data_IF_879753801973
#
_entry.id   IF_879753801973
#
_cell.length_a   1.000
_cell.length_b   1.000
_cell.length_c   1.000
_cell.angle_alpha   90.00
_cell.angle_beta   90.00
_cell.angle_gamma   90.00
#
_symmetry.space_group_name_H-M   'P 1'
#
loop_
_entity.id
_entity.type
_entity.pdbx_description
1 polymer ?
#
# COMPACT_ATOMS: atom_id res chain seq x y z
N UNK A 1 -9.83 -22.27 13.87
CA UNK A 1 -9.81 -21.37 15.05
C UNK A 1 -9.22 -19.56 14.29
N UNK A 2 -9.48 -19.09 13.42
CA UNK A 2 -8.85 -17.79 12.95
C UNK A 2 -8.95 -16.76 13.42
N UNK A 3 -9.97 -16.48 14.37
CA UNK A 3 -9.42 -15.43 15.43
C UNK A 3 -8.42 -15.39 16.21
N UNK A 4 -7.63 -16.74 16.79
CA UNK A 4 -7.61 -16.89 17.96
C UNK A 4 -5.77 -16.65 16.79
N UNK A 5 -5.50 -17.49 15.91
CA UNK A 5 -4.32 -17.35 15.04
C UNK A 5 -4.02 -16.17 14.93
N UNK A 6 -4.43 -15.33 14.02
CA UNK A 6 -4.89 -14.14 14.11
C UNK A 6 -4.49 -12.77 15.42
N UNK A 7 -5.38 -12.81 16.45
CA UNK A 7 -5.03 -12.04 17.53
C UNK A 7 -3.35 -12.54 17.92
N UNK A 8 -3.19 -14.01 18.02
CA UNK A 8 -1.70 -14.04 18.01
C UNK A 8 -0.87 -13.26 17.59
N UNK A 9 -1.30 -13.42 16.33
CA UNK A 9 0.02 -12.49 15.58
C UNK A 9 -0.20 -11.55 15.34
N UNK A 10 -0.89 -10.33 15.57
CA UNK A 10 -1.52 -9.09 15.57
C UNK A 10 -0.99 -8.53 17.04
N UNK A 11 -0.47 -9.23 17.81
CA UNK A 11 0.19 -8.69 19.68
C UNK A 11 1.28 -9.00 19.10
N UNK A 12 1.84 -8.98 18.54
CA UNK A 12 3.61 -9.41 18.07
C UNK A 12 3.99 -8.00 17.94
N UNK A 13 2.90 -8.01 16.71
CA UNK A 13 3.54 -6.12 16.07
C UNK A 13 3.92 -4.95 16.65
N UNK A 14 5.01 -4.90 17.11
CA UNK A 14 5.41 -3.87 18.21
C UNK A 14 5.10 -2.38 17.45
N UNK A 15 5.38 -2.09 16.32
CA UNK A 15 4.47 -0.78 15.72
C UNK A 15 3.75 -1.44 14.84
N UNK A 16 2.27 -1.27 15.35
CA UNK A 16 0.81 -1.83 14.44
C UNK A 16 0.74 -0.65 13.62
N UNK A 17 0.92 -0.30 12.45
CA UNK A 17 0.24 0.22 11.64
C UNK A 17 -1.69 0.50 11.17
N UNK A 18 -2.13 1.52 11.06
CA UNK A 18 -3.49 1.39 10.87
C UNK A 18 -4.38 0.55 10.69
N UNK A 19 -3.75 -0.62 9.67
CA UNK A 19 -4.13 -1.38 9.32
C UNK A 19 -4.13 -3.00 9.88
N UNK A 20 -3.33 -3.03 10.32
CA UNK A 20 -3.02 -3.89 11.79
C UNK A 20 -3.91 -3.90 13.15
N UNK A 21 -3.85 -2.14 13.58
CA UNK A 21 -4.48 -2.02 14.55
C UNK A 21 -6.07 -2.04 14.10
N UNK A 22 -6.65 -1.62 12.98
CA UNK A 22 -8.23 -2.19 12.63
C UNK A 22 -8.06 -3.25 12.72
N UNK A 23 -7.56 -4.51 12.50
CA UNK A 23 -7.46 -5.96 12.30
C UNK A 23 -7.41 -6.13 13.51
N UNK A 24 -6.82 -5.88 14.48
CA UNK A 24 -6.37 -6.13 16.18
C UNK A 24 -7.70 -6.05 16.98
N UNK A 25 -8.23 -4.73 16.12
CA UNK A 25 -9.75 -4.54 16.68
C UNK A 25 -11.11 -5.58 16.52
N UNK A 26 -10.86 -6.25 15.40
CA UNK A 26 -11.65 -6.53 14.33
C UNK A 26 -11.49 -8.36 14.89
N UNK A 27 -10.25 -8.43 15.32
CA UNK A 27 -10.04 -10.41 15.33
C UNK A 27 -10.14 -10.56 17.16
N UNK A 28 -10.36 -9.92 17.50
CA UNK A 28 -10.53 -10.50 19.41
C UNK A 28 -10.74 -11.60 20.00
N UNK A 29 -9.40 -12.35 20.29
CA UNK A 29 -9.93 -13.14 20.87
C UNK A 29 -9.01 -14.06 22.55
N UNK A 30 -9.92 -14.59 23.28
CA UNK A 30 -9.72 -14.73 24.47
C UNK A 30 -8.50 -16.17 24.50
N UNK A 31 -8.89 -17.12 23.40
CA UNK A 31 -8.09 -18.18 23.31
C UNK A 31 -6.14 -17.48 22.81
N UNK A 32 -5.36 -17.35 24.23
CA UNK A 32 -4.09 -17.28 24.11
C UNK A 32 -3.46 -18.81 23.20
N UNK A 33 -2.64 -18.01 21.83
CA UNK A 33 -1.50 -18.92 21.35
C UNK A 33 0.00 -18.28 21.20
N UNK A 34 0.51 -19.35 21.63
CA UNK A 34 1.95 -19.16 21.53
C UNK A 34 2.68 -19.18 20.40
N UNK A 35 3.30 -17.94 20.26
CA UNK A 35 3.86 -17.40 19.07
C UNK A 35 5.62 -18.13 18.93
N UNK A 36 6.58 -18.90 18.71
CA UNK A 36 7.50 -19.23 18.61
C UNK A 36 8.40 -18.38 17.30
N UNK A 37 8.34 -18.21 16.57
CA UNK A 37 8.65 -17.22 15.48
C UNK A 37 7.78 -16.24 14.72
N UNK A 38 8.54 -14.98 14.52
CA UNK A 38 7.33 -13.64 14.03
C UNK A 38 8.85 -13.11 13.09
N UNK A 39 8.13 -12.87 11.73
CA UNK A 39 8.77 -12.32 10.84
C UNK A 39 8.05 -11.08 10.30
N UNK A 40 8.36 -10.05 10.80
CA UNK A 40 7.74 -8.62 10.30
C UNK A 40 7.52 -8.76 9.03
N UNK A 41 6.56 -7.67 8.24
CA UNK A 41 6.30 -7.46 6.76
C UNK A 41 7.81 -6.46 6.68
N UNK A 42 8.24 -6.76 5.18
CA UNK A 42 9.29 -6.00 4.49
C UNK A 42 8.43 -5.85 3.21
N UNK A 43 9.00 -4.83 2.71
CA UNK A 43 8.76 -4.49 1.58
C UNK A 43 8.65 -5.00 0.07
N UNK A 44 9.74 -6.24 0.01
CA UNK A 44 10.35 -7.31 -0.81
C UNK A 44 9.44 -8.21 -1.14
N UNK A 45 8.86 -9.07 0.62
CA UNK A 45 8.24 -9.77 0.45
C UNK A 45 6.91 -9.92 0.37
N UNK A 46 6.07 -8.30 0.52
CA UNK A 46 4.95 -8.23 0.99
C UNK A 46 3.70 -8.87 1.26
N UNK A 47 4.62 -9.90 2.78
CA UNK A 47 3.43 -10.53 3.82
C UNK A 47 4.21 -10.64 5.05
N UNK A 48 3.77 -10.83 6.26
CA UNK A 48 4.43 -11.11 7.71
C UNK A 48 4.19 -12.65 7.31
N UNK A 49 5.14 -13.53 8.15
CA UNK A 49 4.98 -15.04 8.88
C UNK A 49 5.15 -14.42 10.40
N UNK A 50 4.36 -15.72 11.24
CA UNK A 50 4.12 -15.82 12.49
C UNK A 50 4.18 -17.71 12.24
N UNK A 51 5.29 -18.33 13.68
CA UNK A 51 5.02 -19.45 13.67
C UNK A 51 4.21 -19.83 14.96
N UNK A 52 2.97 -20.42 14.74
CA UNK A 52 2.14 -20.79 15.82
C UNK A 52 2.31 -22.20 16.66
N UNK A 53 2.43 -22.47 17.91
CA UNK A 53 2.80 -23.54 18.56
C UNK A 53 2.43 -24.71 18.53
N UNK A 54 2.31 -25.74 17.69
CA UNK A 54 1.92 -27.19 17.67
C UNK A 54 0.67 -26.77 16.68
N UNK A 55 0.69 -25.90 15.42
CA UNK A 55 -0.75 -25.38 14.42
C UNK A 55 0.06 -25.16 13.20
N UNK A 56 1.10 -24.41 12.93
CA UNK A 56 2.06 -24.32 12.04
C UNK A 56 1.87 -22.69 11.56
N UNK A 57 2.65 -22.09 10.39
CA UNK A 57 3.32 -21.13 10.25
C UNK A 57 1.78 -20.20 9.46
N UNK A 58 1.38 -19.22 10.22
CA UNK A 58 0.53 -18.32 9.27
C UNK A 58 1.45 -17.22 8.57
N UNK A 59 1.01 -16.96 7.34
CA UNK A 59 1.02 -16.01 6.23
C UNK A 59 -0.04 -14.91 6.26
N UNK A 60 0.37 -13.81 6.44
CA UNK A 60 -0.59 -12.47 6.27
C UNK A 60 -0.19 -11.29 5.66
N UNK A 61 -1.02 -10.91 4.20
CA UNK A 61 -0.12 -10.08 3.25
C UNK A 61 -0.99 -10.40 2.00
N UNK A 62 0.28 -10.07 0.81
CA UNK A 62 -0.41 -9.64 -0.56
C UNK A 62 -0.75 -11.43 -1.16
N UNK A 63 -2.17 -11.73 -1.79
CA UNK A 63 -1.96 -13.04 -2.22
C UNK A 63 -0.84 -13.22 -3.00
N UNK A 64 -0.53 -12.75 -3.58
CA UNK A 64 0.37 -12.61 -5.19
C UNK A 64 1.29 -13.09 -4.84
N UNK A 65 1.95 -12.94 -3.62
CA UNK A 65 3.13 -13.27 -2.58
C UNK A 65 3.48 -14.09 -1.61
N UNK A 66 2.07 -15.04 -1.51
CA UNK A 66 1.65 -16.13 -0.64
C UNK A 66 1.93 -16.74 -1.38
N UNK A 67 1.06 -16.96 -2.46
CA UNK A 67 0.56 -18.01 -3.52
C UNK A 67 1.43 -18.05 -4.89
N UNK A 68 1.63 -19.00 -5.46
CA UNK A 68 2.66 -19.15 -6.54
C UNK A 68 1.93 -19.45 -7.72
N UNK A 69 2.09 -18.60 -8.61
CA UNK A 69 0.98 -18.68 -10.43
C UNK A 69 0.96 -19.78 -10.21
N UNK A 70 1.57 -20.88 -9.70
CA UNK A 70 1.24 -22.59 -10.48
C UNK A 70 0.28 -23.41 -9.43
N UNK A 71 -0.28 -22.28 -8.08
CA UNK A 71 -0.96 -22.99 -7.32
C UNK A 71 -2.66 -23.00 -8.07
N UNK A 72 -2.99 -23.68 -7.79
CA UNK A 72 -4.33 -24.09 -8.27
C UNK A 72 -5.65 -22.64 -7.71
N UNK A 73 -5.19 -22.56 -6.54
CA UNK A 73 -5.91 -21.11 -5.57
C UNK A 73 -5.28 -19.88 -6.26
N UNK A 74 -4.39 -19.77 -6.60
CA UNK A 74 -4.03 -18.66 -7.20
C UNK A 74 -5.01 -18.48 -8.56
N UNK A 75 -5.09 -19.63 -9.62
CA UNK A 75 -5.80 -19.20 -10.81
C UNK A 75 -7.57 -19.51 -10.38
N UNK A 76 -7.70 -19.34 -9.22
CA UNK A 76 -9.24 -19.36 -8.72
C UNK A 76 -9.52 -18.02 -7.89
N UNK A 77 -8.28 -17.38 -7.43
CA UNK A 77 -8.78 -16.22 -6.40
C UNK A 77 -8.40 -15.06 -7.17
N UNK A 78 -6.85 -15.10 -8.13
CA UNK A 78 -6.33 -13.91 -8.62
C UNK A 78 -7.09 -12.54 -9.03
N UNK A 79 -8.01 -13.49 -10.22
CA UNK A 79 -8.98 -12.71 -11.05
C UNK A 79 -9.81 -11.62 -10.47
N UNK A 80 -9.79 -12.32 -9.35
CA UNK A 80 -11.20 -11.50 -8.81
C UNK A 80 -10.84 -10.42 -7.46
N UNK A 81 -9.35 -10.90 -7.17
CA UNK A 81 -8.63 -10.25 -5.90
C UNK A 81 -8.40 -9.11 -7.24
N UNK A 82 -7.88 -9.19 -8.15
CA UNK A 82 -6.83 -8.06 -8.83
C UNK A 82 -8.17 -7.04 -9.93
N UNK A 83 -9.46 -7.91 -9.83
CA UNK A 83 -10.32 -6.96 -10.40
C UNK A 83 -10.79 -5.95 -9.64
N UNK A 84 -10.67 -6.36 -8.12
CA UNK A 84 -11.73 -5.71 -7.15
C UNK A 84 -11.41 -4.05 -7.11
N UNK A 85 -12.00 -3.41 -6.78
CA UNK A 85 -11.82 -2.06 -6.23
C UNK A 85 -11.10 -1.84 -4.43
N UNK A 86 -11.36 -2.69 -3.80
CA UNK A 86 -10.59 -3.07 -2.53
C UNK A 86 -9.23 -3.58 -1.99
N UNK A 87 -8.75 -3.27 -1.11
CA UNK A 87 -7.08 -3.74 -0.73
C UNK A 87 -7.67 -5.06 0.26
N UNK A 88 -6.86 -6.19 -0.58
CA UNK A 88 -7.18 -7.31 0.08
C UNK A 88 -6.20 -7.73 0.79
N UNK A 89 -6.28 -8.31 1.65
CA UNK A 89 -5.12 -9.22 2.40
C UNK A 89 -5.00 -11.05 2.77
N UNK A 90 -4.42 -11.32 2.12
CA UNK A 90 -4.66 -13.01 2.38
C UNK A 90 -4.11 -13.23 3.49
N UNK A 91 -4.85 -14.29 4.25
CA UNK A 91 -4.40 -15.06 5.48
C UNK A 91 -4.32 -16.99 4.95
N UNK A 92 -3.34 -17.06 5.14
CA UNK A 92 -3.33 -18.64 4.50
C UNK A 92 -2.28 -19.23 5.95
N UNK A 93 -2.20 -20.33 6.39
CA UNK A 93 -1.87 -21.42 6.84
C UNK A 93 -1.05 -22.55 6.30
N UNK A 94 0.13 -22.89 6.73
CA UNK A 94 1.38 -23.97 6.47
C UNK A 94 1.44 -24.56 7.49
N UNK A 95 0.65 -26.05 7.43
CA UNK A 95 0.92 -26.83 8.05
C UNK A 95 2.23 -28.06 7.89
N UNK A 96 2.90 -28.32 6.65
CA UNK A 96 3.71 -28.58 6.29
C UNK A 96 4.72 -27.43 5.46
N UNK A 97 5.60 -27.76 5.00
CA UNK A 97 6.94 -26.73 4.78
C UNK A 97 6.67 -26.26 3.40
N UNK A 98 5.63 -26.79 2.65
CA UNK A 98 5.25 -26.34 1.16
C UNK A 98 3.80 -26.61 0.85
N UNK A 99 2.68 -26.97 1.78
CA UNK A 99 1.14 -26.42 1.45
C UNK A 99 0.66 -25.80 2.38
N UNK A 100 0.59 -24.36 1.64
CA UNK A 100 -0.15 -23.10 2.02
C UNK A 100 -1.68 -23.26 2.16
N UNK A 101 -2.66 -23.40 2.96
CA UNK A 101 -4.17 -23.08 2.88
C UNK A 101 -4.35 -21.96 3.41
N UNK A 102 -5.32 -20.89 2.33
CA UNK A 102 -6.11 -19.92 2.21
C UNK A 102 -7.31 -20.22 3.53
N UNK A 103 -7.16 -19.32 4.25
CA UNK A 103 -7.92 -19.54 5.69
C UNK A 103 -9.15 -18.13 5.45
N UNK A 104 -9.05 -17.21 4.83
CA UNK A 104 -9.79 -16.29 4.60
C UNK A 104 -8.65 -14.91 3.58
N UNK A 105 -9.71 -14.39 2.93
CA UNK A 105 -9.38 -13.18 2.64
C UNK A 105 -10.27 -11.93 2.79
N UNK A 106 -9.21 -11.19 3.40
CA UNK A 106 -9.59 -9.31 4.11
C UNK A 106 -9.71 -8.73 3.09
N UNK A 107 -11.32 -8.15 2.91
CA UNK A 107 -11.02 -6.75 2.32
C UNK A 107 -10.90 -5.35 3.04
N UNK A 108 -10.26 -4.69 2.99
CA UNK A 108 -9.98 -3.63 3.72
C UNK A 108 -10.15 -2.29 2.50
N UNK A 109 -11.49 -1.24 3.43
CA UNK A 109 -12.19 -0.02 2.23
C UNK A 109 -11.35 1.02 3.41
N UNK A 110 -10.46 1.62 2.79
CA UNK A 110 -10.30 3.62 3.01
C UNK A 110 -11.20 4.04 3.24
N UNK A 111 -11.22 4.91 4.05
CA UNK A 111 -12.17 5.77 4.43
C UNK A 111 -11.15 7.25 3.89
N UNK A 112 -11.99 7.76 2.96
CA UNK A 112 -12.07 9.18 2.96
C UNK A 112 -12.01 10.07 3.79
N UNK A 113 -11.03 10.89 3.90
CA UNK A 113 -10.96 12.11 4.67
C UNK A 113 -12.10 13.34 4.59
N UNK A 114 -12.88 13.40 5.38
CA UNK A 114 -13.78 14.52 5.13
C UNK A 114 -13.30 15.80 4.06
N UNK A 115 -14.09 16.52 3.22
CA UNK A 115 -13.60 17.59 2.23
C UNK A 115 -12.41 17.12 1.77
N UNK A 116 -11.49 16.10 1.21
CA UNK A 116 -10.98 15.85 -0.06
C UNK A 116 -11.31 16.04 -1.03
N UNK A 117 -12.82 15.87 -1.45
CA UNK A 117 -13.35 16.53 -2.67
C UNK A 117 -13.12 17.52 -3.02
N UNK A 118 -13.52 18.75 -2.20
CA UNK A 118 -13.19 20.02 -1.73
C UNK A 118 -12.19 20.69 -1.94
N UNK A 119 -10.57 20.13 -1.28
CA UNK A 119 -9.06 19.89 -1.67
C UNK A 119 -9.15 20.04 -2.81
N UNK A 120 -9.07 18.93 -3.60
CA UNK A 120 -8.60 18.51 -4.91
C UNK A 120 -9.43 19.69 -5.56
N UNK A 121 -10.84 19.74 -5.90
CA UNK A 121 -11.65 20.99 -6.34
C UNK A 121 -10.65 22.03 -6.62
N UNK A 122 -10.24 22.79 -5.32
CA UNK A 122 -9.91 24.16 -5.03
C UNK A 122 -8.33 24.08 -6.01
N UNK A 123 -7.65 22.89 -5.75
CA UNK A 123 -6.14 22.67 -6.01
C UNK A 123 -6.32 22.81 -7.80
N UNK A 124 -7.40 22.41 -8.19
CA UNK A 124 -7.40 21.89 -9.71
C UNK A 124 -7.68 23.48 -10.37
N UNK A 125 -8.81 24.08 -9.56
CA UNK A 125 -8.91 25.75 -9.49
C UNK A 125 -8.10 26.91 -9.68
N UNK A 126 -6.72 26.24 -8.45
CA UNK A 126 -5.61 27.19 -8.69
C UNK A 126 -4.82 27.09 -9.90
N UNK A 127 -4.80 26.06 -10.86
CA UNK A 127 -3.84 25.47 -12.03
C UNK A 127 -3.17 24.41 -11.63
N UNK A 128 -3.33 23.78 -10.24
CA UNK A 128 -2.18 22.55 -10.11
C UNK A 128 -3.20 21.26 -10.53
N UNK A 129 -1.79 20.68 -11.70
CA UNK A 129 -2.59 19.09 -12.01
C UNK A 129 -1.52 18.50 -10.65
N UNK A 130 -3.04 17.79 -10.61
CA UNK A 130 -2.46 16.28 -9.24
C UNK A 130 -2.27 14.71 -10.01
N UNK A 131 -1.04 14.31 -9.53
CA UNK A 131 -0.86 12.93 -9.74
C UNK A 131 -0.46 12.42 -8.60
N UNK A 132 -0.98 10.78 -9.12
CA UNK A 132 -1.42 10.11 -7.44
C UNK A 132 -0.06 8.91 -8.05
N UNK A 133 1.14 9.09 -7.02
CA UNK A 133 2.14 8.26 -7.13
C UNK A 133 1.99 7.11 -6.02
N UNK A 134 1.33 5.50 -6.17
CA UNK A 134 1.74 4.70 -4.98
C UNK A 134 2.19 3.37 -5.51
N UNK A 135 2.39 2.92 -4.08
CA UNK A 135 2.89 1.50 -3.97
C UNK A 135 2.01 0.32 -4.63
N UNK A 136 0.84 0.56 -4.20
CA UNK A 136 -0.41 -0.10 -4.52
C UNK A 136 -0.83 -0.62 -5.61
N UNK A 137 -1.62 -1.38 -5.90
CA UNK A 137 -2.41 -1.95 -7.68
C UNK A 137 -2.95 -0.51 -7.98
N UNK A 138 -2.37 -0.69 -9.15
CA UNK A 138 -2.67 0.84 -10.26
C UNK A 138 -4.10 0.99 -10.22
N UNK A 139 -4.73 0.03 -10.37
CA UNK A 139 -6.56 0.07 -10.62
C UNK A 139 -7.34 0.53 -9.41
N UNK A 140 -6.78 -0.42 -8.42
CA UNK A 140 -7.44 0.51 -6.58
C UNK A 140 -7.07 1.56 -6.36
N UNK A 141 -6.00 2.18 -6.72
CA UNK A 141 -5.24 3.14 -6.77
C UNK A 141 -6.20 4.79 -7.70
N UNK A 142 -6.33 4.05 -8.71
CA UNK A 142 -7.40 4.58 -9.72
C UNK A 142 -8.85 4.91 -9.24
N UNK A 143 -9.06 4.00 -8.90
CA UNK A 143 -10.87 3.75 -8.15
C UNK A 143 -11.16 4.69 -7.27
N UNK A 144 -9.63 4.74 -6.00
CA UNK A 144 -9.73 5.83 -5.04
C UNK A 144 -9.76 7.45 -5.30
N UNK A 145 -8.99 7.22 -6.29
CA UNK A 145 -8.46 8.78 -7.23
C UNK A 145 -9.73 9.37 -7.55
N UNK A 146 -10.29 8.76 -8.35
CA UNK A 146 -11.85 8.94 -9.47
C UNK A 146 -12.93 9.36 -8.56
N UNK A 147 -13.20 8.65 -6.84
CA UNK A 147 -13.87 8.64 -6.01
C UNK A 147 -13.41 10.18 -5.43
N UNK A 148 -12.42 10.26 -5.18
CA UNK A 148 -11.84 11.37 -4.67
C UNK A 148 -12.30 12.80 -5.78
N UNK A 149 -12.07 12.42 -6.60
CA UNK A 149 -12.47 13.59 -7.66
C UNK A 149 -11.39 14.16 -8.13
N UNK A 150 -10.18 13.35 -8.41
CA UNK A 150 -8.92 13.57 -9.43
C UNK A 150 -9.93 13.84 -11.04
N UNK A 151 -9.17 14.52 -11.48
CA UNK A 151 -9.39 14.62 -12.88
C UNK A 151 -8.61 13.63 -13.58
N UNK A 152 -9.07 12.83 -14.89
CA UNK A 152 -8.13 11.66 -15.56
C UNK A 152 -7.62 10.71 -14.33
N UNK A 153 -8.59 10.27 -13.50
CA UNK A 153 -7.94 9.48 -12.51
C UNK A 153 -7.98 7.55 -13.04
N UNK A 154 -8.50 7.58 -13.97
CA UNK A 154 -8.66 6.73 -15.54
C UNK A 154 -7.61 6.42 -16.54
N UNK A 155 -6.43 7.20 -16.45
CA UNK A 155 -5.10 7.12 -17.06
C UNK A 155 -4.63 6.82 -15.88
N UNK A 156 -4.10 5.57 -16.00
CA UNK A 156 -3.47 4.53 -14.94
C UNK A 156 -2.26 3.95 -15.74
N UNK A 157 -1.26 3.48 -15.28
CA UNK A 157 -0.20 2.97 -15.19
C UNK A 157 0.24 2.05 -13.97
N UNK A 158 0.70 0.87 -14.30
CA UNK A 158 1.07 -0.12 -13.78
C UNK A 158 2.99 -0.11 -14.00
N UNK A 159 3.95 0.07 -13.10
CA UNK A 159 5.18 0.58 -13.31
C UNK A 159 6.06 -0.95 -12.71
N UNK A 160 5.01 -1.84 -12.66
CA UNK A 160 5.98 -3.10 -12.27
C UNK A 160 6.43 -3.84 -13.51
N UNK A 161 5.97 -3.35 -14.44
CA UNK A 161 6.22 -3.96 -15.82
C UNK A 161 7.00 -3.52 -16.86
N UNK A 162 7.81 -3.95 -17.30
CA UNK A 162 8.38 -3.57 -18.55
C UNK A 162 9.26 -2.60 -18.69
N UNK A 163 10.18 -1.79 -19.73
CA UNK A 163 10.76 -0.80 -19.45
C UNK A 163 10.38 0.73 -19.90
N UNK A 164 10.68 1.53 -18.66
CA UNK A 164 9.67 3.18 -18.64
C UNK A 164 10.18 4.03 -19.10
N UNK A 165 9.59 4.75 -20.23
CA UNK A 165 9.82 6.19 -20.59
C UNK A 165 9.13 7.01 -19.37
N UNK A 166 10.50 7.89 -18.94
CA UNK A 166 9.30 8.62 -17.77
C UNK A 166 8.98 9.78 -17.91
N UNK A 167 9.44 10.37 -19.15
CA UNK A 167 9.06 11.41 -19.76
C UNK A 167 7.95 11.26 -20.77
N UNK A 168 7.84 9.80 -21.31
CA UNK A 168 6.15 9.72 -21.81
C UNK A 168 5.17 9.77 -20.85
N UNK A 169 5.48 8.75 -19.46
CA UNK A 169 4.35 8.40 -18.63
C UNK A 169 4.12 9.62 -17.78
N UNK A 170 4.64 10.39 -17.60
CA UNK A 170 4.30 11.38 -16.65
C UNK A 170 3.41 12.74 -16.99
N UNK A 171 3.69 12.71 -18.86
CA UNK A 171 2.70 13.22 -19.17
C UNK A 171 1.40 12.67 -19.77
N UNK A 172 1.05 11.29 -19.80
CA UNK A 172 -0.10 10.77 -20.50
C UNK A 172 -1.09 10.31 -19.34
N UNK A 173 0.07 9.97 -18.02
CA UNK A 173 -0.54 9.05 -16.94
C UNK A 173 -0.98 9.88 -15.61
N UNK A 174 -2.10 9.81 -15.19
CA UNK A 174 -2.44 10.57 -13.88
C UNK A 174 -2.10 9.96 -12.60
N UNK A 175 -2.32 8.79 -12.78
CA UNK A 175 -2.40 7.22 -11.42
C UNK A 175 -0.94 6.09 -11.48
N UNK A 176 -0.02 6.39 -10.81
CA UNK A 176 1.34 5.61 -10.81
C UNK A 176 0.85 4.24 -9.96
N UNK A 177 0.73 2.80 -10.30
CA UNK A 177 0.68 2.46 -9.48
C UNK A 177 1.83 1.43 -9.05
N UNK A 178 2.19 0.70 -8.55
CA UNK A 178 3.29 -0.48 -8.03
C UNK A 178 4.56 0.09 -8.14
N UNK A 179 4.91 1.97 -7.87
CA UNK A 179 6.14 1.99 -7.76
C UNK A 179 6.74 2.22 -6.46
N UNK A 180 8.23 1.71 -6.66
CA UNK A 180 8.97 1.49 -6.60
C UNK A 180 9.60 2.41 -6.01
N UNK A 181 10.15 3.05 -4.61
CA UNK A 181 10.81 4.41 -3.83
C UNK A 181 12.06 4.83 -5.19
N UNK A 182 12.43 4.42 -5.69
CA UNK A 182 13.58 4.68 -6.80
C UNK A 182 12.65 5.57 -7.65
N UNK A 183 11.87 4.33 -8.78
CA UNK A 183 10.81 5.30 -9.50
C UNK A 183 10.32 6.55 -9.25
N UNK A 184 9.60 6.58 -7.80
CA UNK A 184 8.73 8.29 -7.26
C UNK A 184 10.21 9.12 -7.61
N UNK A 185 11.33 8.93 -6.97
CA UNK A 185 12.41 9.83 -8.03
C UNK A 185 12.21 10.42 -9.08
N UNK A 186 12.65 9.10 -9.98
CA UNK A 186 12.26 9.31 -11.74
C UNK A 186 11.38 9.67 -11.99
N UNK A 187 10.16 9.48 -11.65
CA UNK A 187 9.01 10.35 -11.95
C UNK A 187 8.37 11.58 -12.00
N UNK A 188 9.63 12.32 -10.52
CA UNK A 188 9.69 13.49 -9.98
C UNK A 188 10.44 14.18 -10.94
N UNK A 189 11.67 13.48 -11.13
CA UNK A 189 12.56 14.01 -11.90
C UNK A 189 12.13 14.64 -13.32
N UNK A 190 10.96 13.82 -14.10
CA UNK A 190 10.88 13.72 -15.55
C UNK A 190 9.64 14.99 -15.62
N UNK A 191 8.76 14.72 -14.18
CA UNK A 191 7.63 16.18 -14.03
C UNK A 191 8.72 17.07 -14.34
N UNK A 192 9.58 17.43 -13.55
CA UNK A 192 10.55 18.72 -13.28
C UNK A 192 11.20 19.33 -14.46
N UNK A 193 11.30 18.76 -15.43
CA UNK A 193 11.74 19.36 -17.20
C UNK A 193 11.07 20.11 -17.23
N UNK A 194 9.71 20.37 -17.27
CA UNK A 194 9.12 20.76 -17.55
C UNK A 194 7.39 21.78 -16.43
N UNK A 195 7.64 21.22 -15.55
CA UNK A 195 6.77 21.91 -14.34
C UNK A 195 7.94 21.88 -12.75
N UNK A 196 7.02 22.65 -12.19
CA UNK A 196 7.48 22.96 -10.82
C UNK A 196 6.51 22.05 -9.73
N UNK A 197 7.09 21.27 -9.44
CA UNK A 197 7.05 19.94 -8.51
C UNK A 197 6.29 19.69 -7.23
N UNK A 198 5.49 20.29 -6.35
CA UNK A 198 5.19 19.54 -4.83
C UNK A 198 5.31 18.29 -4.79
N UNK A 199 5.87 17.61 -3.73
CA UNK A 199 5.49 16.38 -3.48
C UNK A 199 5.21 16.22 -1.94
N UNK A 200 3.90 15.16 -1.59
CA UNK A 200 3.10 14.98 -0.52
C UNK A 200 3.63 13.84 -0.15
N UNK A 201 4.23 13.51 0.54
CA UNK A 201 4.30 12.01 1.22
C UNK A 201 4.34 11.85 2.64
N UNK A 202 4.51 10.70 3.37
CA UNK A 202 4.60 10.63 5.00
C UNK A 202 5.16 9.76 4.85
N UNK A 203 5.80 8.52 4.14
CA UNK A 203 6.79 7.42 4.38
C UNK A 203 8.07 7.62 3.99
N UNK A 204 8.78 6.77 5.18
CA UNK A 204 10.16 6.64 4.67
C UNK A 204 10.45 6.18 2.74
N UNK A 205 9.90 5.61 2.95
CA UNK A 205 9.87 5.53 0.98
C UNK A 205 9.68 6.77 0.33
N UNK A 206 9.51 7.64 0.69
CA UNK A 206 9.23 8.82 -0.09
C UNK A 206 10.06 10.32 0.00
N UNK A 207 11.02 9.85 1.35
CA UNK A 207 11.96 10.47 1.29
C UNK A 207 12.89 10.76 0.06
N UNK A 208 13.32 9.69 -0.81
CA UNK A 208 14.08 10.01 -2.03
C UNK A 208 13.05 11.32 -3.23
N UNK A 209 12.09 11.18 -3.21
CA UNK A 209 11.22 11.80 -3.78
C UNK A 209 10.74 12.98 -3.25
N UNK A 210 10.85 13.41 -1.70
CA UNK A 210 10.73 14.42 -1.18
C UNK A 210 11.82 15.36 -1.15
N UNK A 211 12.74 14.89 -1.28
CA UNK A 211 14.02 15.52 -1.48
C UNK A 211 14.36 15.96 -2.84
N UNK A 212 14.00 15.56 -3.89
CA UNK A 212 13.79 15.55 -5.24
C UNK A 212 13.17 16.90 -5.89
N UNK A 213 12.18 16.77 -5.21
CA UNK A 213 10.87 18.12 -5.03
C UNK A 213 11.01 19.31 -5.34
N UNK A 214 10.80 20.03 -5.69
CA UNK A 214 10.67 21.77 -5.79
C UNK A 214 10.34 22.51 -4.47
N UNK A 215 9.16 21.85 -4.40
CA UNK A 215 8.37 21.93 -3.06
C UNK A 215 8.18 20.36 -1.89
N UNK A 216 8.70 19.95 -0.79
CA UNK A 216 8.14 18.74 -0.20
C UNK A 216 7.44 19.61 0.64
N UNK A 217 6.55 18.33 1.08
CA UNK A 217 4.94 18.91 1.94
C UNK A 217 5.22 17.07 2.69
N UNK A 218 5.55 16.85 3.85
CA UNK A 218 4.96 15.64 4.92
C UNK A 218 3.54 15.71 5.73
N UNK A 219 3.03 14.82 6.08
CA UNK A 219 2.07 14.71 7.01
C UNK A 219 2.83 14.93 8.63
N UNK A 220 1.73 15.40 9.51
CA UNK A 220 2.37 15.28 11.01
C UNK A 220 2.32 13.59 11.28
N UNK A 221 0.97 12.98 10.84
CA UNK A 221 1.12 11.53 11.20
C UNK A 221 2.39 10.77 10.41
N UNK A 222 2.97 11.20 9.55
CA UNK A 222 4.09 10.72 8.65
C UNK A 222 5.25 10.34 9.25
N UNK A 223 6.56 9.47 8.83
CA UNK A 223 7.70 9.28 9.78
C UNK A 223 8.18 10.70 10.38
N UNK A 224 9.51 10.50 10.60
CA UNK A 224 10.39 11.58 11.26
C UNK A 224 11.24 11.82 9.97
N UNK A 225 11.62 10.94 9.51
CA UNK A 225 12.30 10.87 8.17
C UNK A 225 11.72 12.01 7.24
N UNK A 226 10.64 11.71 7.09
CA UNK A 226 10.08 12.43 6.03
C UNK A 226 9.70 13.84 6.16
N UNK A 227 9.64 14.57 7.75
CA UNK A 227 8.83 15.31 8.33
C UNK A 227 10.54 16.26 8.40
N UNK A 228 11.83 15.75 8.75
CA UNK A 228 12.68 16.11 9.07
C UNK A 228 13.55 16.29 7.77
N UNK A 229 13.21 16.40 6.75
CA UNK A 229 13.81 16.71 5.25
C UNK A 229 12.72 17.49 4.35
N UNK A 230 11.63 18.08 4.92
CA UNK A 230 10.17 18.39 4.12
C UNK A 230 10.10 19.44 4.52
N UNK A 231 9.85 20.61 3.51
CA UNK A 231 9.80 21.94 3.37
C UNK A 231 8.39 22.21 4.22
N UNK A 232 7.69 21.74 3.91
CA UNK A 232 6.52 21.69 5.15
C UNK A 232 5.79 20.98 5.70
N UNK A 233 5.45 20.83 6.80
CA UNK A 233 4.97 19.72 7.75
C UNK A 233 3.12 20.34 7.70
N UNK A 234 2.45 19.30 7.58
CA UNK A 234 0.93 19.67 7.62
C UNK A 234 0.39 19.13 9.02
N UNK A 235 -0.09 20.02 9.90
CA UNK A 235 -0.19 19.68 11.51
C UNK A 235 -1.86 19.03 11.64
N UNK A 236 -2.37 18.97 10.40
CA UNK A 236 -4.04 18.24 10.43
C UNK A 236 -4.18 17.57 9.26
#
# INVERSE_FOLDING_TARGET
>A
NLYAYMHAYLTMEKHPNPTAKAMLEYFKSDTKIQVDDFQPFVSERKYTSASLHGIGTLYVGAFEFIFNKEDAIYQTYHDTISQGELRTIAIALAKEKNRKELLSLVYIRDIMRPNVNETLAYLSKQGVTIKIISGDYSKTVSSIARKAGVPNADKYIDLSVGEIDYNQVVEEYTVFGRVLPKQKKELLTALQRKHVVAMVGDGVNDVPALRQADVSIAMLAGSSAAKDISDIVLLE
#
